data_IF_716871098613
#
_entry.id   IF_716871098613
#
_cell.length_a   1.000
_cell.length_b   1.000
_cell.length_c   1.000
_cell.angle_alpha   90.00
_cell.angle_beta   90.00
_cell.angle_gamma   90.00
#
_symmetry.space_group_name_H-M   'P 1'
#
loop_
_entity.id
_entity.type
_entity.pdbx_description
1 polymer ?
#
# COMPACT_ATOMS: atom_id res chain seq x y z
N UNK A 1 2.34 6.22 -0.08
CA UNK A 1 3.17 6.14 -1.22
C UNK A 1 2.61 6.20 -2.83
N UNK A 2 1.82 5.91 -3.12
CA UNK A 2 1.16 6.25 -4.79
C UNK A 2 1.08 7.10 -4.90
N UNK A 3 0.35 7.99 -4.07
CA UNK A 3 -0.13 9.72 -4.55
C UNK A 3 1.42 10.53 -4.80
N UNK A 4 2.24 10.32 -3.98
CA UNK A 4 3.58 11.16 -4.15
C UNK A 4 4.06 10.82 -5.13
N UNK A 5 4.21 9.25 -5.65
CA UNK A 5 4.27 8.57 -7.26
C UNK A 5 4.02 9.99 -8.00
N UNK A 6 2.50 10.05 -8.01
CA UNK A 6 1.83 10.67 -8.90
C UNK A 6 2.06 12.77 -8.71
N UNK A 7 2.24 12.97 -7.47
CA UNK A 7 3.12 14.69 -6.98
C UNK A 7 4.31 14.60 -8.04
N UNK A 8 4.93 13.54 -7.29
CA UNK A 8 6.58 13.51 -8.59
C UNK A 8 6.16 14.07 -9.96
N UNK A 9 5.34 13.11 -10.75
CA UNK A 9 5.19 12.88 -11.80
C UNK A 9 4.49 14.60 -12.40
N UNK A 10 3.84 14.91 -11.40
CA UNK A 10 2.77 16.38 -11.70
C UNK A 10 4.08 17.37 -11.95
N UNK A 11 5.19 16.99 -10.80
CA UNK A 11 5.85 18.40 -10.28
C UNK A 11 6.73 18.53 -11.38
N UNK A 12 7.23 17.26 -11.68
CA UNK A 12 7.92 17.13 -13.16
C UNK A 12 7.73 17.84 -14.41
N UNK A 13 6.31 17.68 -14.77
CA UNK A 13 5.80 17.82 -15.88
C UNK A 13 5.61 19.94 -16.11
N UNK A 14 5.34 19.78 -14.88
CA UNK A 14 5.73 21.29 -14.41
C UNK A 14 6.83 22.12 -14.77
N UNK A 15 7.71 21.25 -14.22
CA UNK A 15 9.76 21.44 -14.31
C UNK A 15 9.80 21.82 -15.95
N UNK A 16 8.71 20.57 -17.00
CA UNK A 16 9.31 20.89 -18.25
C UNK A 16 8.77 22.01 -18.71
N UNK A 17 7.27 21.97 -18.33
CA UNK A 17 6.63 23.36 -18.89
C UNK A 17 7.54 24.58 -18.58
N UNK A 18 8.59 24.89 -17.47
CA UNK A 18 8.98 25.88 -17.01
C UNK A 18 10.20 26.30 -18.30
N UNK A 19 10.42 24.58 -18.07
CA UNK A 19 12.08 24.46 -19.17
C UNK A 19 11.78 25.01 -20.69
N UNK A 20 10.41 24.91 -21.29
CA UNK A 20 10.22 26.04 -22.63
C UNK A 20 9.86 27.66 -22.34
N UNK A 21 10.41 27.99 -21.17
CA UNK A 21 10.74 29.79 -21.32
C UNK A 21 12.27 29.84 -21.24
N UNK A 22 12.57 30.99 -21.79
CA UNK A 22 13.75 30.94 -22.33
C UNK A 22 14.70 32.42 -20.80
N UNK A 23 15.04 31.11 -20.47
CA UNK A 23 16.25 31.97 -19.18
C UNK A 23 17.46 32.50 -19.25
N UNK A 24 17.44 33.39 -19.42
CA UNK A 24 18.84 34.50 -19.30
C UNK A 24 19.06 34.70 -18.26
N UNK A 25 20.19 34.89 -18.23
CA UNK A 25 21.26 34.77 -17.41
C UNK A 25 22.55 36.08 -17.22
N UNK A 26 22.31 37.17 -16.07
CA UNK A 26 22.74 38.20 -16.20
C UNK A 26 23.98 38.22 -15.09
N UNK A 27 25.53 37.70 -15.57
CA UNK A 27 26.29 38.00 -14.47
C UNK A 27 27.30 38.90 -14.46
N UNK A 28 27.73 39.37 -13.41
CA UNK A 28 28.88 40.65 -12.92
C UNK A 28 29.63 39.89 -12.11
N UNK A 29 31.50 39.78 -12.81
CA UNK A 29 32.06 39.79 -12.40
C UNK A 29 33.32 40.10 -11.72
N UNK A 30 33.66 40.70 -10.72
CA UNK A 30 34.80 41.84 -10.54
C UNK A 30 36.28 40.53 -9.77
N UNK A 31 37.43 41.54 -10.73
CA UNK A 31 38.41 39.88 -10.76
C UNK A 31 39.77 41.38 -10.02
N UNK A 32 40.26 40.89 -8.99
CA UNK A 32 41.46 41.71 -8.76
C UNK A 32 42.81 40.90 -8.89
N UNK A 33 43.78 41.77 -9.79
CA UNK A 33 44.76 40.88 -10.53
C UNK A 33 45.69 40.94 -9.86
N UNK A 34 46.01 41.73 -8.95
CA UNK A 34 47.05 42.18 -8.10
C UNK A 34 47.69 43.39 -8.52
N UNK A 35 49.00 43.52 -8.34
CA UNK A 35 49.83 44.72 -8.54
C UNK A 35 49.91 45.32 -9.42
N UNK A 36 50.69 43.83 -10.53
CA UNK A 36 50.66 44.32 -11.96
C UNK A 36 49.94 44.42 -12.93
N UNK A 37 48.36 44.35 -12.80
CA UNK A 37 47.71 44.47 -13.15
C UNK A 37 46.39 44.99 -12.93
N UNK A 38 45.02 46.09 -13.39
CA UNK A 38 44.06 47.05 -13.02
C UNK A 38 43.02 46.53 -13.23
N UNK A 39 42.26 46.38 -12.02
CA UNK A 39 40.84 45.51 -11.30
C UNK A 39 40.47 45.37 -12.88
N UNK A 40 39.45 44.45 -12.70
CA UNK A 40 38.55 44.23 -14.09
C UNK A 40 37.26 43.79 -13.78
N UNK A 41 36.06 44.63 -14.26
CA UNK A 41 34.76 44.07 -14.23
C UNK A 41 34.61 43.79 -15.51
N UNK A 42 33.68 42.67 -15.45
CA UNK A 42 33.13 42.05 -16.48
C UNK A 42 31.46 41.78 -16.36
N UNK A 43 31.08 42.15 -17.35
CA UNK A 43 29.18 41.78 -17.52
C UNK A 43 29.10 41.03 -18.51
N UNK A 44 28.40 40.10 -18.17
CA UNK A 44 27.96 38.93 -18.92
C UNK A 44 26.59 38.76 -18.98
N UNK A 45 25.40 38.62 -20.36
CA UNK A 45 24.42 38.72 -20.77
C UNK A 45 24.74 36.92 -21.17
N UNK A 46 23.94 35.83 -21.11
CA UNK A 46 23.76 34.91 -21.53
C UNK A 46 22.10 34.24 -21.63
N UNK A 47 21.63 34.22 -22.63
CA UNK A 47 20.62 33.89 -23.70
C UNK A 47 20.64 32.42 -24.09
N UNK A 48 19.92 31.27 -23.44
CA UNK A 48 19.94 30.24 -24.55
C UNK A 48 18.56 30.24 -25.79
N UNK A 49 19.70 30.32 -26.64
CA UNK A 49 18.58 30.24 -28.12
C UNK A 49 17.91 28.72 -28.44
N UNK A 50 16.81 28.29 -28.06
CA UNK A 50 15.67 27.23 -28.37
C UNK A 50 15.32 27.21 -29.81
N UNK A 51 16.43 26.85 -30.87
CA UNK A 51 15.91 26.56 -32.52
C UNK A 51 14.61 25.94 -32.52
N UNK A 52 14.35 24.85 -32.11
CA UNK A 52 13.86 23.64 -32.06
C UNK A 52 12.89 23.09 -31.07
N UNK A 53 11.81 24.17 -30.10
CA UNK A 53 11.31 23.93 -29.30
C UNK A 53 10.32 22.56 -29.59
N UNK A 54 9.73 22.87 -30.41
CA UNK A 54 8.74 21.84 -31.33
C UNK A 54 9.26 20.26 -30.96
N UNK A 55 10.46 20.32 -31.24
CA UNK A 55 10.81 18.98 -31.69
C UNK A 55 11.11 18.21 -30.19
N UNK A 56 11.55 19.59 -29.47
CA UNK A 56 12.43 18.91 -28.37
C UNK A 56 11.56 19.34 -26.97
N UNK A 57 11.62 20.50 -26.96
CA UNK A 57 10.76 20.31 -25.51
C UNK A 57 9.09 20.21 -25.44
N UNK A 58 8.35 20.74 -26.59
CA UNK A 58 7.27 20.23 -26.51
C UNK A 58 6.86 18.65 -26.26
N UNK A 59 7.73 17.62 -27.19
CA UNK A 59 8.20 16.38 -26.78
C UNK A 59 8.15 16.05 -25.35
N UNK A 60 9.55 16.85 -24.72
CA UNK A 60 9.97 16.26 -23.32
C UNK A 60 8.32 16.63 -22.28
N UNK A 61 7.59 17.46 -23.24
CA UNK A 61 6.66 18.05 -21.95
C UNK A 61 5.53 16.95 -21.83
N UNK A 62 5.68 16.29 -23.53
CA UNK A 62 4.35 15.47 -23.43
C UNK A 62 4.33 14.36 -23.03
N UNK A 63 5.77 13.64 -23.11
CA UNK A 63 6.46 12.48 -22.56
C UNK A 63 6.17 12.96 -21.15
N UNK A 64 6.56 13.96 -20.22
CA UNK A 64 6.23 13.90 -18.77
C UNK A 64 4.53 13.78 -18.52
N UNK A 65 4.09 14.67 -19.34
CA UNK A 65 2.79 14.35 -19.14
C UNK A 65 2.03 13.25 -19.46
N UNK A 66 2.55 12.03 -20.04
CA UNK A 66 2.11 11.35 -20.29
C UNK A 66 2.22 10.18 -19.27
N UNK A 67 3.91 10.04 -18.37
CA UNK A 67 4.33 9.91 -17.63
C UNK A 67 3.10 10.45 -16.16
N UNK A 68 2.21 11.50 -15.90
CA UNK A 68 2.04 11.31 -15.04
C UNK A 68 0.61 11.24 -14.83
N UNK A 69 -0.38 11.11 -16.54
CA UNK A 69 -1.51 10.48 -16.55
C UNK A 69 -1.05 8.37 -16.26
N UNK A 70 -0.15 7.90 -16.25
CA UNK A 70 0.34 6.91 -16.39
C UNK A 70 0.50 6.42 -14.81
N UNK A 71 1.04 7.14 -13.89
CA UNK A 71 1.32 7.29 -12.87
C UNK A 71 -0.31 7.58 -11.78
N UNK A 72 -1.41 8.28 -12.67
CA UNK A 72 -2.42 8.36 -11.57
C UNK A 72 -3.52 7.10 -12.30
N UNK A 73 -3.33 6.57 -13.38
CA UNK A 73 -3.80 5.48 -13.99
C UNK A 73 -3.58 4.17 -12.83
N UNK A 74 -2.05 3.98 -12.75
CA UNK A 74 -1.51 3.03 -11.67
C UNK A 74 -2.18 3.75 -10.22
N UNK A 75 -2.41 4.52 -9.70
CA UNK A 75 -2.86 4.66 -8.78
C UNK A 75 -4.27 4.34 -8.78
N UNK A 76 -5.25 4.47 -9.35
CA UNK A 76 -6.39 4.30 -9.69
C UNK A 76 -6.60 2.83 -9.74
N UNK A 77 -5.78 2.18 -10.62
CA UNK A 77 -6.09 0.41 -10.46
C UNK A 77 -5.56 0.20 -9.42
N UNK A 78 -4.57 0.34 -8.54
CA UNK A 78 -4.43 0.18 -7.06
C UNK A 78 -5.37 -0.11 -6.39
N UNK A 79 -6.28 1.60 -5.67
CA UNK A 79 -6.83 1.34 -5.14
C UNK A 79 -8.11 0.49 -5.51
N UNK A 80 -8.70 0.13 -6.75
CA UNK A 80 -9.60 -0.41 -6.85
C UNK A 80 -9.15 -2.02 -6.66
N UNK A 81 -8.24 -2.68 -6.95
CA UNK A 81 -7.87 -3.82 -6.98
C UNK A 81 -7.81 -3.80 -4.89
N UNK A 82 -7.06 -3.03 -3.89
CA UNK A 82 -7.22 -3.05 -2.82
C UNK A 82 -8.87 -3.45 -2.37
N UNK A 83 -9.88 -2.19 -2.84
CA UNK A 83 -11.40 -2.27 -2.45
C UNK A 83 -12.06 -3.41 -2.73
N UNK A 84 -11.48 -4.35 -3.72
CA UNK A 84 -12.16 -5.65 -4.37
C UNK A 84 -11.20 -6.64 -3.58
N UNK A 85 -10.19 -6.64 -2.96
CA UNK A 85 -9.55 -7.72 -2.32
C UNK A 85 -10.59 -7.54 -0.73
N UNK A 86 -10.51 -6.30 -0.02
CA UNK A 86 -11.10 -6.42 0.78
C UNK A 86 -12.43 -6.46 0.98
N UNK A 87 -13.31 -6.57 -0.35
CA UNK A 87 -14.51 -6.87 0.07
C UNK A 87 -14.86 -8.38 -0.05
N UNK A 88 -13.42 -9.12 -0.93
CA UNK A 88 -13.54 -10.27 -0.78
C UNK A 88 -13.51 -11.12 0.37
N UNK A 89 -12.42 -10.40 1.21
CA UNK A 89 -11.88 -11.32 2.66
C UNK A 89 -13.03 -11.00 3.63
N UNK A 90 -13.85 -9.64 3.38
CA UNK A 90 -14.77 -9.50 4.25
C UNK A 90 -16.08 -10.42 4.05
N UNK A 91 -16.19 -10.52 2.30
CA UNK A 91 -17.20 -11.93 2.23
C UNK A 91 -16.75 -13.71 2.75
N UNK A 92 -15.36 -13.40 2.66
CA UNK A 92 -15.28 -14.76 3.19
C UNK A 92 -15.07 -15.09 4.63
N UNK A 93 -14.98 -13.96 5.63
CA UNK A 93 -14.70 -13.73 6.77
C UNK A 93 -16.51 -14.46 7.44
N UNK A 94 -17.11 -13.36 7.04
CA UNK A 94 -18.89 -13.48 7.30
C UNK A 94 -19.13 -14.69 6.90
N UNK A 95 -18.73 -15.00 5.75
CA UNK A 95 -19.05 -16.66 5.62
C UNK A 95 -18.71 -17.82 6.12
N UNK A 96 -17.49 -17.60 6.42
CA UNK A 96 -16.67 -18.55 7.54
C UNK A 96 -17.51 -19.05 9.07
N UNK A 97 -17.92 -17.60 9.05
CA UNK A 97 -18.68 -16.99 10.60
C UNK A 97 -19.99 -17.90 10.55
N UNK A 98 -20.51 -17.69 9.32
CA UNK A 98 -22.09 -18.70 9.22
C UNK A 98 -21.65 -20.22 9.39
N UNK A 99 -20.49 -20.22 8.02
CA UNK A 99 -20.64 -21.75 8.89
C UNK A 99 -19.61 -22.08 10.06
N UNK A 100 -19.24 -21.57 10.98
CA UNK A 100 -18.90 -21.80 12.23
C UNK A 100 -20.23 -21.94 12.69
N UNK A 101 -21.30 -21.52 12.68
CA UNK A 101 -22.53 -21.21 13.26
C UNK A 101 -23.41 -22.27 13.28
N UNK A 102 -23.36 -22.78 12.27
CA UNK A 102 -24.14 -24.33 11.81
C UNK A 102 -23.32 -25.67 11.99
N UNK A 103 -21.32 -25.70 12.07
CA UNK A 103 -20.64 -26.35 12.34
C UNK A 103 -21.00 -26.49 14.40
N UNK A 104 -21.20 -25.72 15.01
CA UNK A 104 -21.65 -25.66 16.35
C UNK A 104 -23.15 -26.40 16.47
N UNK A 105 -23.49 -25.52 15.67
CA UNK A 105 -25.04 -25.46 16.30
C UNK A 105 -25.65 -27.37 15.95
N UNK A 106 -24.79 -27.60 14.56
CA UNK A 106 -25.62 -29.27 13.84
C UNK A 106 -24.79 -30.01 13.67
N UNK A 107 -23.64 -29.57 13.38
CA UNK A 107 -23.02 -30.52 12.46
C UNK A 107 -21.89 -31.17 14.06
N UNK A 108 -21.56 -30.60 14.86
CA UNK A 108 -20.47 -31.15 16.06
C UNK A 108 -21.35 -31.90 17.31
N UNK A 109 -22.59 -31.78 17.18
CA UNK A 109 -23.60 -31.91 18.23
C UNK A 109 -23.88 -33.79 17.41
N UNK A 110 -24.59 -33.67 16.17
CA UNK A 110 -24.85 -34.64 15.57
C UNK A 110 -24.09 -35.69 14.86
N UNK A 111 -22.57 -35.58 15.22
CA UNK A 111 -21.61 -36.87 14.68
C UNK A 111 -21.23 -36.99 15.95
N UNK A 112 -21.70 -36.39 17.33
CA UNK A 112 -21.29 -36.45 18.66
C UNK A 112 -22.50 -37.68 18.85
N UNK A 113 -23.82 -37.41 18.69
CA UNK A 113 -24.91 -38.54 18.30
C UNK A 113 -24.46 -39.49 17.80
N UNK A 114 -24.21 -39.17 16.92
CA UNK A 114 -23.87 -40.54 15.72
C UNK A 114 -23.16 -41.64 16.62
N UNK A 115 -21.96 -41.15 17.05
CA UNK A 115 -21.11 -42.09 18.07
C UNK A 115 -21.50 -42.86 18.84
N UNK A 116 -22.28 -41.94 20.01
CA UNK A 116 -23.29 -42.43 20.81
C UNK A 116 -24.63 -43.53 20.44
N UNK A 117 -24.68 -43.40 19.60
CA UNK A 117 -25.81 -44.17 18.48
C UNK A 117 -24.98 -45.70 18.47
N UNK A 118 -23.60 -45.19 17.71
CA UNK A 118 -23.24 -46.24 17.24
C UNK A 118 -22.66 -47.32 18.17
N UNK A 119 -22.49 -47.05 19.76
CA UNK A 119 -21.71 -47.29 20.53
C UNK A 119 -22.87 -47.82 21.70
N UNK A 120 -23.92 -47.61 21.57
CA UNK A 120 -25.41 -48.49 21.97
C UNK A 120 -25.80 -49.84 21.20
N UNK A 121 -25.46 -49.56 19.77
CA UNK A 121 -25.55 -50.62 18.87
C UNK A 121 -24.63 -51.70 19.37
N UNK A 122 -23.25 -51.18 19.21
CA UNK A 122 -22.27 -52.09 19.65
C UNK A 122 -22.91 -53.03 21.04
N UNK A 123 -23.20 -52.23 22.18
CA UNK A 123 -23.23 -52.66 23.55
C UNK A 123 -24.18 -53.62 23.44
N UNK A 124 -25.11 -53.59 22.94
CA UNK A 124 -26.42 -53.83 22.47
C UNK A 124 -26.34 -54.90 21.52
N UNK A 125 -25.31 -55.69 21.16
CA UNK A 125 -25.40 -56.66 20.46
C UNK A 125 -25.45 -56.46 18.75
N UNK A 126 -25.99 -55.38 18.59
CA UNK A 126 -26.59 -55.70 17.26
C UNK A 126 -25.78 -54.00 16.12
N UNK A 127 -24.25 -53.83 16.52
CA UNK A 127 -23.33 -53.39 15.52
C UNK A 127 -22.53 -54.26 16.03
N UNK A 128 -21.52 -53.25 15.30
CA UNK A 128 -19.99 -54.12 15.35
C UNK A 128 -19.07 -52.48 15.25
N UNK A 129 -17.74 -53.29 16.11
CA UNK A 129 -16.50 -52.12 16.65
C UNK A 129 -15.85 -51.19 15.36
N UNK A 130 -15.95 -51.80 14.23
CA UNK A 130 -15.75 -51.02 12.93
C UNK A 130 -16.39 -50.08 12.50
N UNK A 131 -18.13 -50.21 12.96
CA UNK A 131 -18.92 -48.89 12.55
C UNK A 131 -18.93 -47.93 14.26
N UNK A 132 -18.48 -48.36 15.04
CA UNK A 132 -17.97 -47.32 16.23
C UNK A 132 -17.03 -46.48 16.31
N UNK A 133 -15.59 -47.29 15.47
CA UNK A 133 -14.44 -46.33 15.34
C UNK A 133 -15.00 -45.70 14.11
N UNK A 134 -15.48 -46.09 13.03
CA UNK A 134 -15.71 -45.02 11.93
C UNK A 134 -16.21 -43.64 11.89
N UNK A 135 -17.63 -44.43 13.02
CA UNK A 135 -18.57 -43.01 13.51
C UNK A 135 -17.49 -41.83 14.30
N UNK A 136 -16.46 -42.49 14.95
CA UNK A 136 -15.69 -41.69 15.85
C UNK A 136 -14.70 -41.22 15.04
N UNK A 137 -14.19 -41.14 14.29
CA UNK A 137 -13.32 -40.75 13.36
C UNK A 137 -13.76 -39.81 12.35
N UNK A 138 -15.37 -39.85 12.02
CA UNK A 138 -15.85 -39.14 11.82
C UNK A 138 -16.16 -37.46 12.21
N UNK A 139 -16.53 -38.35 13.48
CA UNK A 139 -16.60 -36.85 14.78
C UNK A 139 -15.30 -36.21 14.98
N UNK A 140 -13.94 -36.79 15.19
CA UNK A 140 -12.95 -35.88 14.96
C UNK A 140 -12.54 -35.09 13.88
N UNK A 141 -12.96 -35.68 12.88
CA UNK A 141 -12.98 -35.08 11.34
C UNK A 141 -13.70 -34.18 11.25
N UNK A 142 -14.62 -34.14 11.64
CA UNK A 142 -15.73 -33.03 11.85
C UNK A 142 -15.15 -31.90 13.26
N UNK A 143 -14.92 -31.85 13.80
CA UNK A 143 -14.28 -30.89 14.37
C UNK A 143 -13.14 -30.64 14.33
N UNK A 144 -12.18 -30.89 14.11
CA UNK A 144 -10.48 -30.67 12.73
C UNK A 144 -11.01 -29.71 11.88
N UNK A 145 -11.64 -30.18 11.20
CA UNK A 145 -12.64 -28.93 9.83
C UNK A 145 -13.16 -27.71 10.40
N UNK A 146 -13.95 -28.00 11.45
CA UNK A 146 -14.49 -26.64 12.54
C UNK A 146 -13.37 -25.62 12.65
N UNK A 147 -12.55 -26.35 13.35
CA UNK A 147 -11.18 -25.92 14.02
C UNK A 147 -10.63 -25.42 12.77
N UNK A 148 -10.26 -25.77 11.77
CA UNK A 148 -9.64 -25.00 10.46
C UNK A 148 -10.60 -23.77 10.22
N UNK A 149 -11.32 -23.98 10.08
CA UNK A 149 -12.33 -23.06 9.74
C UNK A 149 -12.30 -21.38 10.79
N UNK A 150 -12.63 -22.28 11.67
CA UNK A 150 -11.94 -21.15 12.94
C UNK A 150 -10.86 -20.23 12.79
N UNK A 151 -9.76 -21.29 12.48
CA UNK A 151 -8.42 -20.28 11.95
C UNK A 151 -7.80 -19.53 11.20
N UNK A 152 -9.04 -19.92 9.59
CA UNK A 152 -9.15 -19.51 8.80
C UNK A 152 -9.50 -17.94 9.21
N UNK A 153 -10.73 -18.23 9.74
CA UNK A 153 -11.49 -16.77 9.79
C UNK A 153 -10.67 -15.60 10.69
N UNK A 154 -10.10 -16.13 11.67
CA UNK A 154 -9.26 -15.62 13.04
C UNK A 154 -7.93 -14.59 11.95
N UNK A 155 -7.64 -15.58 10.91
CA UNK A 155 -6.42 -15.03 9.96
C UNK A 155 -6.79 -13.94 9.08
N UNK A 156 -8.19 -13.82 8.79
CA UNK A 156 -9.19 -13.13 7.67
C UNK A 156 -9.26 -12.22 8.91
N UNK A 157 -9.98 -11.50 9.73
CA UNK A 157 -10.08 -10.82 10.86
C UNK A 157 -8.45 -10.20 10.95
N UNK A 158 -7.51 -10.72 11.57
CA UNK A 158 -6.06 -10.12 11.74
C UNK A 158 -5.88 -9.37 10.47
N UNK A 159 -5.79 -9.68 9.01
CA UNK A 159 -5.83 -8.75 8.04
C UNK A 159 -6.48 -7.26 7.73
N UNK A 160 -8.27 -8.30 7.67
CA UNK A 160 -9.02 -6.81 8.43
C UNK A 160 -9.00 -5.78 9.47
N UNK A 161 -8.59 -6.38 10.28
CA UNK A 161 -7.91 -5.21 11.40
C UNK A 161 -6.58 -4.67 11.12
N UNK A 162 -5.49 -4.69 10.60
CA UNK A 162 -4.32 -4.54 10.07
C UNK A 162 -4.51 -3.28 9.23
N UNK A 163 -6.12 -3.82 8.36
CA UNK A 163 -6.22 -2.64 7.17
C UNK A 163 -6.62 -1.16 7.59
N UNK A 164 -7.02 -1.09 8.97
CA UNK A 164 -7.59 0.21 9.49
C UNK A 164 -6.33 0.53 10.28
N UNK A 165 -6.09 1.86 9.48
CA UNK A 165 -4.41 2.81 11.07
C UNK A 165 -5.13 2.82 12.11
N UNK A 166 -4.69 2.65 12.60
CA UNK A 166 -4.53 3.27 14.22
C UNK A 166 -4.67 4.51 14.26
N UNK A 167 -6.07 5.22 15.08
CA UNK A 167 -5.94 6.29 14.90
C UNK A 167 -5.04 7.44 15.45
N UNK A 168 -4.42 6.82 16.16
CA UNK A 168 -3.00 7.63 16.26
C UNK A 168 -1.42 7.96 15.39
N UNK A 169 -1.66 7.15 14.32
CA UNK A 169 -0.38 7.49 13.74
C UNK A 169 -1.11 8.65 12.67
N UNK A 170 -2.00 8.40 11.92
CA UNK A 170 -2.15 9.96 10.70
C UNK A 170 -2.34 11.38 11.87
N UNK A 171 -1.60 11.04 12.80
CA UNK A 171 -1.70 12.56 13.64
C UNK A 171 0.35 13.29 13.67
N UNK A 172 0.50 12.06 13.80
CA UNK A 172 1.67 12.29 14.21
C UNK A 172 2.46 12.21 12.39
N UNK A 173 2.62 12.00 11.39
CA UNK A 173 3.20 12.22 9.83
C UNK A 173 1.85 13.61 9.72
N UNK A 174 1.27 14.46 9.85
CA UNK A 174 1.22 15.62 9.61
C UNK A 174 2.01 17.10 10.50
N UNK A 175 2.36 16.31 11.75
CA UNK A 175 3.40 17.26 12.32
C UNK A 175 4.40 18.35 11.64
N UNK A 176 4.46 19.57 11.04
CA UNK A 176 5.19 19.99 10.72
C UNK A 176 6.79 20.32 11.35
N UNK A 177 7.97 19.64 11.32
CA UNK A 177 8.85 19.59 11.51
C UNK A 177 9.58 21.20 12.32
N UNK A 178 9.81 21.29 13.12
CA UNK A 178 10.21 22.48 13.70
C UNK A 178 11.57 22.90 12.95
N UNK A 179 11.83 24.04 12.05
CA UNK A 179 12.60 24.46 11.48
C UNK A 179 13.91 24.84 11.83
N UNK A 180 14.53 24.07 11.91
CA UNK A 180 16.24 24.34 12.50
C UNK A 180 17.09 25.95 12.34
N UNK A 181 16.70 26.79 12.89
CA UNK A 181 17.04 27.80 12.83
C UNK A 181 18.21 28.21 13.62
N UNK A 182 19.11 28.43 12.41
CA UNK A 182 20.88 27.98 12.73
C UNK A 182 21.04 29.56 12.74
N UNK A 183 21.50 29.54 14.49
CA UNK A 183 21.78 31.23 15.10
C UNK A 183 23.46 30.99 14.25
N UNK A 184 23.65 31.39 13.87
CA UNK A 184 25.14 32.05 13.68
C UNK A 184 26.05 32.47 15.16
N UNK A 185 26.80 31.51 15.90
CA UNK A 185 27.66 31.88 17.15
C UNK A 185 28.67 32.94 16.57
N UNK A 186 28.68 33.96 17.10
CA UNK A 186 29.48 35.43 17.16
C UNK A 186 30.50 34.77 18.22
N UNK A 187 31.92 34.68 17.23
CA UNK A 187 32.98 34.09 17.72
C UNK A 187 33.71 35.70 17.81
N UNK A 188 34.29 35.85 19.45
CA UNK A 188 35.50 36.93 19.55
C UNK A 188 36.16 36.18 19.56
#
# INVERSE_FOLDING_TARGET
LMASKEAVALAAAEVARQDKRVDWTASLMYSQRGEAFSNMVSVGVSVPLQWDQKNRQDRELAARLAKAEQARAEREEMTRAHLAETERWLATWRSNLARLADYDATLVPLAAERTRAALAAYRGGRGDLAGVLEARRMEIDTRVERLRIEMETAGLWVELEYLIPAEGETESAAAPQPSMTNTPEQQR
#
